data_IF_395612246629
#
_entry.id   IF_395612246629
#
_cell.length_a   1.000
_cell.length_b   1.000
_cell.length_c   1.000
_cell.angle_alpha   90.00
_cell.angle_beta   90.00
_cell.angle_gamma   90.00
#
_symmetry.space_group_name_H-M   'P 1'
#
loop_
_entity.id
_entity.type
_entity.pdbx_description
1 polymer ?
#
# COMPACT_ATOMS: atom_id res chain seq x y z
N UNK A 1 20.52 42.09 -20.57
CA UNK A 1 20.69 40.69 -19.84
C UNK A 1 19.72 39.99 -18.99
N UNK A 2 18.52 39.93 -19.49
CA UNK A 2 17.38 39.57 -18.56
C UNK A 2 17.68 38.42 -18.03
N UNK A 3 17.33 38.26 -16.42
CA UNK A 3 17.07 37.49 -15.43
C UNK A 3 16.03 37.00 -15.65
N UNK A 4 16.05 35.36 -16.17
CA UNK A 4 15.01 34.68 -15.96
C UNK A 4 14.86 34.29 -14.78
N UNK A 5 13.69 35.16 -13.99
CA UNK A 5 12.94 34.96 -12.68
C UNK A 5 12.35 33.46 -12.93
N UNK A 6 12.65 32.31 -12.57
CA UNK A 6 11.21 31.28 -12.67
C UNK A 6 10.29 31.60 -11.69
N UNK A 7 9.08 31.33 -12.27
CA UNK A 7 7.70 31.95 -11.58
C UNK A 7 8.06 30.64 -10.20
N UNK A 8 7.71 30.90 -9.10
CA UNK A 8 7.45 30.19 -7.49
C UNK A 8 6.41 29.35 -8.01
N UNK A 9 6.81 28.16 -8.29
CA UNK A 9 5.88 27.43 -8.08
C UNK A 9 5.31 26.91 -6.80
N UNK A 10 3.86 27.34 -7.12
CA UNK A 10 3.10 27.28 -5.71
C UNK A 10 3.04 25.92 -5.05
N UNK A 11 3.20 25.50 -4.01
CA UNK A 11 3.26 24.56 -3.39
C UNK A 11 2.48 23.23 -3.54
N UNK A 12 2.64 22.16 -4.48
CA UNK A 12 1.57 21.30 -4.96
C UNK A 12 1.16 20.99 -3.33
N UNK A 13 0.35 20.85 -3.16
CA UNK A 13 -1.04 20.10 -1.95
C UNK A 13 -0.46 18.40 -1.58
N UNK A 14 0.56 17.70 -2.84
CA UNK A 14 0.55 16.52 -2.70
C UNK A 14 2.47 16.46 -2.82
N UNK A 15 2.87 17.39 -2.91
CA UNK A 15 4.58 17.54 -3.06
C UNK A 15 5.01 16.73 -4.40
N UNK A 16 4.21 16.60 -5.51
CA UNK A 16 4.48 16.30 -6.81
C UNK A 16 5.66 16.88 -7.28
N UNK A 17 6.81 16.55 -8.29
CA UNK A 17 7.43 16.90 -8.61
C UNK A 17 6.63 17.24 -10.34
N UNK A 18 7.55 18.19 -11.29
CA UNK A 18 7.11 19.09 -12.21
C UNK A 18 6.94 17.72 -13.05
N UNK A 19 5.44 17.28 -13.91
CA UNK A 19 4.99 16.29 -14.66
C UNK A 19 4.26 15.10 -13.85
N UNK A 20 4.59 14.74 -12.36
CA UNK A 20 3.69 13.55 -11.59
C UNK A 20 2.94 13.69 -11.45
N UNK A 21 2.04 12.85 -11.36
CA UNK A 21 0.43 12.76 -10.95
C UNK A 21 0.24 11.82 -9.79
N UNK A 22 -0.32 12.55 -9.15
CA UNK A 22 -0.74 11.88 -7.91
C UNK A 22 -2.32 10.89 -8.81
N UNK A 23 -1.60 9.50 -8.01
CA UNK A 23 -2.72 8.73 -8.08
C UNK A 23 -3.57 8.43 -7.47
N UNK A 24 -4.66 8.65 -7.07
CA UNK A 24 -5.26 8.60 -5.83
C UNK A 24 -5.21 7.39 -5.46
N UNK A 25 -5.78 6.54 -4.05
CA UNK A 25 -5.90 5.24 -3.49
C UNK A 25 -5.81 5.25 -2.42
N UNK A 26 -6.55 3.95 -1.84
CA UNK A 26 -6.73 3.37 -0.59
C UNK A 26 -5.90 2.13 -0.46
N UNK A 27 -5.00 2.36 0.55
CA UNK A 27 -4.42 0.93 0.67
C UNK A 27 -4.93 0.65 2.08
N UNK A 28 -4.97 -1.09 2.58
CA UNK A 28 -4.73 -1.11 3.88
C UNK A 28 -4.43 -2.54 4.15
N UNK A 29 -3.71 -2.85 5.35
CA UNK A 29 -3.54 -3.48 6.05
C UNK A 29 -3.36 -4.43 7.46
N UNK A 30 -3.90 -5.28 7.74
CA UNK A 30 -4.19 -6.27 9.31
C UNK A 30 -3.62 -7.32 9.34
N UNK A 31 -3.18 -7.83 9.70
CA UNK A 31 -2.45 -8.91 10.83
C UNK A 31 -3.99 -9.74 11.37
N UNK A 32 -3.89 -10.92 11.17
CA UNK A 32 -4.87 -12.04 12.27
C UNK A 32 -4.43 -12.94 12.92
N UNK A 33 -4.51 -13.60 13.85
CA UNK A 33 -4.14 -14.75 14.47
C UNK A 33 -3.28 -16.02 13.56
N UNK A 34 -3.42 -15.67 12.39
CA UNK A 34 -2.89 -16.50 11.77
C UNK A 34 -2.32 -15.91 10.04
N UNK A 35 -2.44 -14.84 10.06
CA UNK A 35 -1.74 -14.30 8.98
C UNK A 35 -1.67 -12.72 8.69
N UNK A 36 -1.87 -12.38 7.81
CA UNK A 36 -2.03 -10.53 7.53
C UNK A 36 -3.50 -10.69 6.20
N UNK A 37 -3.87 -9.93 6.30
CA UNK A 37 -5.02 -9.25 5.07
C UNK A 37 -4.61 -8.16 4.30
N UNK A 38 -3.99 -7.87 3.36
CA UNK A 38 -3.40 -6.81 2.27
C UNK A 38 -5.10 -6.82 1.77
N UNK A 39 -5.46 -5.62 1.67
CA UNK A 39 -6.41 -4.73 0.14
C UNK A 39 -5.86 -3.53 -0.33
N UNK A 40 -6.49 -3.23 -1.47
CA UNK A 40 -6.45 -1.80 -2.14
C UNK A 40 -7.56 -2.08 -3.30
N UNK A 41 -7.78 -0.34 -3.55
CA UNK A 41 -8.68 -0.38 -4.16
C UNK A 41 -7.76 -0.47 -6.11
N UNK A 42 -8.49 -0.15 -7.09
CA UNK A 42 -7.78 -0.78 -8.40
C UNK A 42 -7.74 1.06 -9.24
N UNK A 43 -8.48 1.50 -9.20
CA UNK A 43 -8.38 3.10 -9.85
C UNK A 43 -6.80 3.60 -10.01
N UNK A 44 -6.39 3.74 -11.06
CA UNK A 44 -5.49 5.36 -10.93
C UNK A 44 -6.01 6.14 -11.96
N UNK A 45 -5.79 7.78 -11.39
CA UNK A 45 -6.41 8.82 -11.85
C UNK A 45 -5.30 9.52 -12.23
N UNK A 46 -5.55 10.87 -13.51
CA UNK A 46 -4.76 11.25 -13.51
C UNK A 46 -5.71 13.18 -13.38
N UNK A 47 -5.63 13.50 -12.26
CA UNK A 47 -6.67 14.58 -12.21
C UNK A 47 -8.20 14.10 -11.88
N UNK A 48 -9.21 14.29 -12.36
CA UNK A 48 -10.22 14.12 -12.78
C UNK A 48 -10.55 12.38 -13.99
N UNK A 49 -9.36 12.51 -14.58
CA UNK A 49 -9.55 11.35 -16.02
C UNK A 49 -9.08 9.58 -15.20
N UNK A 50 -9.90 9.17 -15.50
CA UNK A 50 -9.19 7.60 -14.81
C UNK A 50 -8.39 7.00 -16.06
N UNK A 51 -7.39 6.81 -15.93
CA UNK A 51 -5.89 6.40 -16.85
C UNK A 51 -5.70 5.12 -16.90
N UNK A 52 -5.98 4.03 -15.33
CA UNK A 52 -6.55 2.73 -15.07
C UNK A 52 -7.61 2.57 -14.38
N UNK A 53 -8.51 1.01 -14.77
CA UNK A 53 -9.44 1.59 -13.98
C UNK A 53 -9.53 0.10 -12.91
N UNK A 54 -8.49 -0.86 -13.12
CA UNK A 54 -8.25 -1.72 -13.00
C UNK A 54 -6.46 -2.83 -12.35
N UNK A 55 -5.76 -1.91 -11.81
CA UNK A 55 -4.81 -1.51 -11.58
C UNK A 55 -4.16 -2.67 -10.23
N UNK A 56 -3.41 -3.26 -10.40
CA UNK A 56 -2.47 -3.89 -9.07
C UNK A 56 -1.81 -3.37 -8.34
N UNK A 57 -2.29 -2.43 -7.52
CA UNK A 57 -1.26 -2.19 -6.08
C UNK A 57 -0.69 -2.86 -4.52
N UNK A 58 -1.42 -4.12 -5.31
CA UNK A 58 -0.85 -5.55 -4.28
C UNK A 58 0.86 -5.86 -5.20
N UNK A 59 1.48 -5.81 -4.47
CA UNK A 59 2.90 -5.95 -5.27
C UNK A 59 3.32 -7.53 -4.93
N UNK A 60 4.09 -8.20 -5.11
CA UNK A 60 4.40 -9.35 -4.36
C UNK A 60 6.20 -9.58 -4.26
N UNK A 61 6.94 -9.37 -3.10
CA UNK A 61 8.10 -8.21 -2.61
C UNK A 61 9.29 -10.30 -2.55
N UNK A 62 8.43 -11.22 -1.98
CA UNK A 62 8.97 -12.35 -1.88
C UNK A 62 7.82 -13.45 -2.25
N UNK A 63 7.86 -14.95 -1.55
CA UNK A 63 6.37 -15.76 -1.72
C UNK A 63 5.49 -15.23 -0.73
N UNK A 64 6.09 -14.84 0.01
CA UNK A 64 5.23 -14.48 1.40
C UNK A 64 5.40 -12.90 2.10
N UNK A 65 5.85 -12.06 1.23
CA UNK A 65 6.02 -11.08 1.52
C UNK A 65 5.15 -10.07 0.05
N UNK A 66 4.77 -9.10 0.74
CA UNK A 66 3.94 -8.32 -0.55
C UNK A 66 4.06 -6.94 0.15
N UNK A 67 3.79 -5.38 -0.68
CA UNK A 67 3.64 -4.28 -0.52
C UNK A 67 2.23 -3.61 -0.91
N UNK A 68 1.70 -3.03 -0.48
CA UNK A 68 0.48 -2.25 -1.12
C UNK A 68 1.51 -1.18 -1.40
N UNK A 69 0.90 -0.68 -2.93
CA UNK A 69 1.96 0.77 -3.00
C UNK A 69 0.47 2.39 -3.50
N UNK A 70 1.54 3.21 -2.74
CA UNK A 70 0.56 4.48 -3.20
C UNK A 70 1.35 5.24 -3.57
N UNK A 71 0.40 6.78 -3.96
CA UNK A 71 2.21 8.02 -4.11
C UNK A 71 1.67 7.57 -6.12
N UNK A 72 3.29 8.06 -6.23
CA UNK A 72 3.73 8.37 -7.55
C UNK A 72 3.36 6.37 -8.23
N UNK A 73 2.71 6.64 -9.43
CA UNK A 73 2.60 5.02 -9.80
C UNK A 73 4.20 4.40 -10.37
N UNK A 74 4.96 5.42 -10.93
CA UNK A 74 6.17 5.55 -11.43
C UNK A 74 6.98 4.99 -10.56
N UNK A 75 7.23 5.95 -9.37
CA UNK A 75 8.65 5.97 -8.33
C UNK A 75 7.85 4.28 -7.59
N UNK A 76 6.46 4.19 -7.45
CA UNK A 76 5.97 3.04 -6.34
C UNK A 76 6.81 1.62 -7.25
N UNK A 77 6.27 1.67 -8.39
CA UNK A 77 6.88 0.69 -9.39
C UNK A 77 8.21 0.48 -9.48
N UNK A 78 9.23 0.91 -9.71
CA UNK A 78 10.63 0.98 -9.69
C UNK A 78 11.28 0.86 -8.44
N UNK A 79 10.27 1.32 -6.92
CA UNK A 79 11.05 1.61 -5.70
C UNK A 79 10.73 -0.09 -5.52
N UNK A 80 9.52 -0.70 -5.95
CA UNK A 80 9.00 -2.28 -5.84
C UNK A 80 10.04 -3.54 -6.24
N UNK A 81 10.18 -2.98 -7.74
CA UNK A 81 11.64 -3.82 -8.41
C UNK A 81 12.60 -4.19 -7.72
N UNK A 82 13.08 -2.71 -7.46
CA UNK A 82 14.11 -2.60 -6.58
C UNK A 82 14.62 -3.58 -5.29
N UNK A 83 13.67 -3.41 -4.32
CA UNK A 83 13.25 -4.24 -3.47
C UNK A 83 13.03 -5.75 -3.60
N UNK A 84 12.51 -6.13 -4.61
CA UNK A 84 12.13 -7.28 -4.95
C UNK A 84 13.68 -8.20 -5.39
N UNK A 85 14.22 -7.51 -6.11
CA UNK A 85 15.78 -7.69 -6.42
C UNK A 85 16.29 -8.31 -5.18
N UNK A 86 16.55 -6.94 -4.44
CA UNK A 86 17.51 -7.18 -3.62
C UNK A 86 17.54 -8.19 -2.28
N UNK A 87 15.89 -8.12 -2.32
CA UNK A 87 15.30 -9.29 -1.14
C UNK A 87 15.80 -10.57 -2.13
N UNK A 88 15.25 -10.85 -3.35
CA UNK A 88 16.14 -12.49 -3.92
C UNK A 88 17.43 -12.58 -3.64
N UNK A 89 18.40 -11.78 -4.18
CA UNK A 89 20.05 -11.39 -3.63
C UNK A 89 20.00 -12.02 -2.37
N UNK A 90 19.91 -10.84 -1.43
CA UNK A 90 19.73 -11.51 0.27
C UNK A 90 19.45 -12.81 0.47
N UNK A 91 18.66 -13.33 0.06
CA UNK A 91 17.64 -15.03 -0.30
C UNK A 91 18.99 -16.02 -0.46
N UNK A 92 19.68 -15.45 -1.26
CA UNK A 92 20.48 -16.85 -1.97
C UNK A 92 21.94 -16.15 -1.67
N UNK A 93 22.38 -15.03 -0.55
CA UNK A 93 23.23 -14.74 0.04
C UNK A 93 23.31 -15.54 1.14
N UNK A 94 22.41 -15.31 1.81
CA UNK A 94 21.82 -15.84 3.28
C UNK A 94 21.57 -17.00 3.43
N UNK A 95 21.26 -17.92 2.28
CA UNK A 95 20.70 -19.21 1.98
C UNK A 95 19.58 -19.44 3.21
N UNK A 96 18.62 -18.56 3.37
CA UNK A 96 17.14 -18.35 4.21
C UNK A 96 16.27 -17.59 3.62
N UNK A 97 15.04 -17.85 3.59
CA UNK A 97 13.87 -16.36 3.27
C UNK A 97 14.00 -15.52 4.03
N UNK A 98 13.26 -14.26 3.72
CA UNK A 98 13.74 -12.96 3.99
C UNK A 98 12.28 -12.74 5.43
N UNK A 99 12.60 -12.11 6.21
CA UNK A 99 11.62 -11.93 6.91
C UNK A 99 10.97 -10.36 6.88
N UNK A 100 10.10 -10.45 6.88
CA UNK A 100 8.82 -9.37 7.05
C UNK A 100 9.42 -8.12 7.16
N UNK A 101 10.38 -7.98 8.79
CA UNK A 101 11.03 -7.25 8.96
C UNK A 101 12.25 -6.63 7.82
N UNK A 102 13.10 -7.83 7.07
CA UNK A 102 13.78 -7.11 6.44
C UNK A 102 13.60 -6.43 5.54
N UNK A 103 12.61 -7.09 4.73
CA UNK A 103 11.85 -6.34 3.55
C UNK A 103 11.64 -4.97 3.78
N UNK A 104 10.53 -4.99 5.26
CA UNK A 104 10.38 -3.52 5.62
C UNK A 104 11.52 -2.54 6.03
N UNK A 105 12.51 -3.08 6.31
CA UNK A 105 13.69 -2.08 6.58
C UNK A 105 13.90 -1.47 5.31
N UNK A 106 14.51 -3.09 4.56
CA UNK A 106 14.93 -2.57 2.68
C UNK A 106 14.21 -1.43 2.37
N UNK A 107 12.54 -1.60 2.41
CA UNK A 107 12.03 -0.94 1.81
C UNK A 107 11.97 0.78 1.91
N UNK A 108 12.32 1.18 3.55
CA UNK A 108 12.38 2.06 4.34
C UNK A 108 14.08 2.60 4.56
N UNK A 109 14.94 1.81 4.12
CA UNK A 109 16.25 2.41 3.39
C UNK A 109 15.93 2.72 2.29
N UNK A 110 15.75 2.56 1.15
CA UNK A 110 15.72 3.28 -0.06
C UNK A 110 14.72 4.29 -0.54
N UNK A 111 13.12 3.99 0.44
CA UNK A 111 12.52 5.61 0.68
C UNK A 111 13.15 6.58 1.52
N UNK A 112 13.59 6.45 2.41
CA UNK A 112 14.52 7.22 3.17
C UNK A 112 15.61 8.28 2.18
N UNK A 113 16.84 7.50 1.62
CA UNK A 113 17.69 7.76 0.93
C UNK A 113 17.27 8.79 -0.19
N UNK A 114 15.80 8.49 -0.92
CA UNK A 114 15.24 9.13 -1.77
C UNK A 114 14.41 9.96 -1.51
N UNK A 115 13.76 10.61 -0.10
CA UNK A 115 12.92 10.87 0.86
C UNK A 115 12.39 12.51 -0.39
N UNK A 116 13.32 13.03 -0.87
CA UNK A 116 13.18 14.31 -1.38
C UNK A 116 12.99 14.03 -3.37
N UNK A 117 12.84 12.56 -3.52
CA UNK A 117 12.93 12.75 -4.85
C UNK A 117 11.78 11.10 -5.04
N UNK A 118 11.48 10.62 -4.31
CA UNK A 118 10.57 9.77 -4.08
C UNK A 118 8.91 10.27 -3.41
N UNK A 119 7.97 9.88 -4.32
CA UNK A 119 6.54 10.04 -3.93
C UNK A 119 6.59 8.62 -3.76
N UNK A 120 6.43 8.16 -2.81
CA UNK A 120 6.26 6.39 -2.08
C UNK A 120 5.86 6.72 -0.56
N UNK A 121 4.23 6.13 -0.31
CA UNK A 121 3.74 5.65 0.73
C UNK A 121 3.48 4.25 0.48
N UNK A 122 4.11 2.99 1.62
CA UNK A 122 3.77 1.71 1.26
C UNK A 122 3.52 1.13 2.50
N UNK A 123 2.78 0.22 2.49
CA UNK A 123 2.52 -1.00 3.43
C UNK A 123 3.24 -2.06 3.23
N UNK A 124 4.64 -2.33 3.94
CA UNK A 124 4.45 -3.70 3.41
C UNK A 124 4.46 -4.78 4.66
N UNK A 125 3.37 -6.15 4.43
CA UNK A 125 3.34 -7.23 4.80
C UNK A 125 2.74 -8.00 4.75
N UNK A 126 2.92 -9.35 5.63
CA UNK A 126 3.44 -10.73 5.16
C UNK A 126 3.25 -11.98 6.17
N UNK A 127 3.69 -12.77 6.42
CA UNK A 127 4.22 -13.95 6.76
C UNK A 127 5.68 -14.28 7.30
N UNK A 128 6.16 -14.35 8.28
CA UNK A 128 7.45 -15.28 8.51
C UNK A 128 7.47 -16.22 9.68
N UNK A 129 8.14 -17.23 9.51
CA UNK A 129 8.31 -18.21 10.90
C UNK A 129 8.66 -17.73 12.09
N UNK A 130 9.08 -16.03 11.94
CA UNK A 130 10.09 -15.61 13.55
C UNK A 130 8.82 -14.41 14.07
N UNK A 131 8.22 -13.75 13.00
CA UNK A 131 7.34 -12.53 13.59
C UNK A 131 5.90 -12.85 13.15
N UNK A 132 5.84 -14.21 12.76
CA UNK A 132 4.04 -14.50 11.88
C UNK A 132 3.86 -13.93 10.78
N UNK A 133 2.28 -12.92 11.04
CA UNK A 133 1.81 -11.87 10.63
C UNK A 133 2.18 -10.57 11.25
N UNK A 134 2.76 -9.85 10.02
CA UNK A 134 2.97 -8.78 10.38
C UNK A 134 3.03 -7.52 9.14
N UNK A 135 3.03 -6.48 9.49
CA UNK A 135 2.17 -5.20 8.87
C UNK A 135 3.19 -4.00 9.71
N UNK A 136 3.99 -3.77 8.38
CA UNK A 136 4.75 -2.24 8.39
C UNK A 136 4.45 -1.58 7.06
N UNK A 137 4.24 0.05 7.98
CA UNK A 137 3.67 1.19 7.43
C UNK A 137 5.14 2.09 6.67
N UNK A 138 5.46 2.19 6.06
CA UNK A 138 6.75 3.00 5.62
C UNK A 138 5.33 4.46 4.75
N UNK A 139 5.54 5.37 5.67
CA UNK A 139 4.55 6.87 4.85
C UNK A 139 6.27 7.68 4.02
N UNK A 140 5.40 8.75 3.50
CA UNK A 140 5.99 9.19 2.75
C UNK A 140 7.34 10.18 4.10
N UNK A 141 8.39 10.13 3.36
CA UNK A 141 9.44 10.13 4.75
C UNK A 141 10.56 9.38 4.61
N UNK A 142 9.76 8.22 4.75
CA UNK A 142 10.91 6.67 5.26
C UNK A 142 11.14 6.60 6.38
N UNK A 143 10.17 6.78 6.90
CA UNK A 143 10.19 5.54 8.33
C UNK A 143 9.18 4.40 8.27
N UNK A 144 9.66 3.65 9.32
CA UNK A 144 9.19 2.17 9.70
C UNK A 144 8.61 1.87 11.10
N UNK A 145 7.07 1.88 10.73
CA UNK A 145 6.61 1.53 12.09
C UNK A 145 5.97 0.56 11.81
N UNK A 146 5.41 -0.72 12.90
CA UNK A 146 5.17 -1.47 12.81
C UNK A 146 3.58 -1.61 13.45
N UNK A 147 2.90 -2.18 12.81
CA UNK A 147 1.04 -1.62 12.94
C UNK A 147 0.28 -2.45 13.42
N UNK A 148 -0.45 -2.51 13.94
CA UNK A 148 -1.84 -3.09 14.17
C UNK A 148 -2.99 -3.29 12.98
N UNK A 149 -2.81 -2.28 12.36
CA UNK A 149 -3.77 -2.20 11.19
C UNK A 149 -2.88 -0.55 10.59
N UNK A 150 -2.78 -0.97 9.53
CA UNK A 150 -2.05 0.12 8.43
C UNK A 150 -3.57 0.62 7.34
N UNK A 151 -3.43 2.27 7.15
CA UNK A 151 -4.43 2.34 6.10
C UNK A 151 -3.45 3.50 5.57
N UNK A 152 -3.37 3.54 4.27
CA UNK A 152 -2.56 4.64 3.66
C UNK A 152 -3.28 5.13 2.28
N UNK A 153 -3.03 6.53 1.33
CA UNK A 153 -3.21 6.77 0.05
C UNK A 153 -4.94 7.77 0.68
N UNK A 154 -4.96 8.57 -0.75
CA UNK A 154 -5.95 9.57 -0.48
C UNK A 154 -7.07 9.23 0.28
N UNK A 155 -8.05 8.27 0.28
CA UNK A 155 -8.56 7.69 0.72
C UNK A 155 -8.72 7.07 2.30
N UNK A 156 -7.62 6.84 3.05
CA UNK A 156 -7.78 6.58 4.04
C UNK A 156 -8.06 7.56 5.04
N UNK A 157 -8.01 9.17 4.31
CA UNK A 157 -8.42 10.00 5.46
C UNK A 157 -10.11 10.14 5.89
N UNK A 158 -10.59 9.68 4.41
CA UNK A 158 -12.29 9.28 5.10
C UNK A 158 -12.64 8.04 6.26
N UNK A 159 -11.62 7.06 6.33
CA UNK A 159 -12.43 6.03 7.33
C UNK A 159 -11.41 5.67 8.49
N UNK A 160 -10.62 6.99 8.71
CA UNK A 160 -10.13 6.51 10.50
C UNK A 160 -11.04 6.44 11.21
N UNK A 161 -11.82 7.08 11.63
CA UNK A 161 -12.80 7.14 12.59
C UNK A 161 -13.70 5.50 12.28
N UNK A 162 -13.92 5.17 10.92
CA UNK A 162 -14.38 3.89 10.68
C UNK A 162 -13.98 2.33 11.16
N UNK A 163 -12.20 2.96 10.87
CA UNK A 163 -11.55 1.70 11.12
C UNK A 163 -11.25 1.92 12.74
N UNK A 164 -11.25 3.16 13.54
CA UNK A 164 -11.26 2.72 14.81
C UNK A 164 -12.30 2.18 15.66
N UNK A 165 -13.05 2.19 14.86
CA UNK A 165 -14.51 2.61 15.51
C UNK A 165 -15.07 0.66 15.02
N UNK A 166 -13.99 0.02 14.40
CA UNK A 166 -13.95 -1.55 13.45
C UNK A 166 -13.60 -2.53 14.12
N UNK A 167 -12.21 -2.02 14.38
CA UNK A 167 -10.98 -2.62 14.34
C UNK A 167 -11.25 -3.11 15.64
N UNK A 168 -10.83 -4.86 15.59
CA UNK A 168 -10.66 -5.27 17.08
C UNK A 168 -9.28 -6.12 17.19
N UNK A 169 -8.84 -6.24 18.65
CA UNK A 169 -7.97 -7.34 19.27
C UNK A 169 -8.76 -8.85 18.39
N UNK A 170 -7.35 -9.17 18.09
CA UNK A 170 -7.68 -11.12 17.72
C UNK A 170 -8.89 -11.15 16.76
N UNK A 171 -9.52 -10.66 15.78
CA UNK A 171 -10.04 -11.14 14.73
C UNK A 171 -9.53 -12.02 14.21
N UNK A 172 -10.36 -13.22 13.41
CA UNK A 172 -9.82 -13.96 12.48
C UNK A 172 -9.48 -13.80 11.25
N UNK A 173 -9.17 -14.29 10.39
CA UNK A 173 -9.16 -14.56 8.91
C UNK A 173 -10.60 -14.21 8.06
N UNK A 174 -11.37 -14.96 8.71
CA UNK A 174 -12.93 -14.10 7.81
C UNK A 174 -12.99 -12.50 8.16
N UNK A 175 -13.37 -12.29 9.54
CA UNK A 175 -13.53 -11.24 10.35
C UNK A 175 -12.78 -10.17 9.55
N UNK A 176 -11.46 -10.73 9.66
CA UNK A 176 -10.43 -9.48 8.74
C UNK A 176 -10.94 -9.07 7.72
N UNK A 177 -10.76 -9.82 6.71
CA UNK A 177 -11.06 -9.97 5.56
C UNK A 177 -12.16 -8.87 5.47
N UNK A 178 -13.42 -9.34 5.92
CA UNK A 178 -15.01 -8.84 6.19
C UNK A 178 -14.44 -6.94 6.33
N UNK A 179 -13.90 -7.13 7.58
CA UNK A 179 -13.11 -5.57 7.72
C UNK A 179 -12.62 -4.43 6.25
N UNK A 180 -11.55 -5.38 6.15
CA UNK A 180 -10.57 -4.39 5.34
C UNK A 180 -11.79 -4.41 3.68
N UNK A 181 -12.68 -5.46 3.50
CA UNK A 181 -13.72 -5.17 2.33
C UNK A 181 -14.17 -3.84 2.56
N UNK A 182 -14.87 -4.05 3.67
CA UNK A 182 -15.98 -2.92 4.00
C UNK A 182 -15.42 -1.60 3.92
N UNK A 183 -14.17 -1.52 5.00
CA UNK A 183 -13.37 -0.17 5.02
C UNK A 183 -13.01 0.66 3.31
N UNK A 184 -12.66 -0.07 3.00
CA UNK A 184 -11.61 -0.18 1.27
C UNK A 184 -12.81 0.69 0.73
N UNK A 185 -14.36 -0.56 0.61
CA UNK A 185 -15.64 0.15 0.25
C UNK A 185 -16.00 1.93 0.69
N UNK A 186 -16.22 1.48 1.91
CA UNK A 186 -16.31 3.41 2.28
C UNK A 186 -15.46 4.21 1.86
N UNK A 187 -14.01 4.03 1.91
CA UNK A 187 -13.20 4.84 1.17
C UNK A 187 -13.59 5.53 -0.46
N UNK A 188 -13.79 3.89 -0.94
CA UNK A 188 -14.23 4.43 -2.97
C UNK A 188 -15.59 5.23 -2.72
N UNK A 189 -16.33 5.22 -1.40
CA UNK A 189 -17.60 6.06 -1.95
C UNK A 189 -17.75 6.95 -1.82
N UNK A 190 -16.31 8.01 -1.29
CA UNK A 190 -15.62 9.43 -0.79
C UNK A 190 -14.92 10.08 -2.00
N UNK A 191 -13.61 9.00 -1.37
CA UNK A 191 -12.92 9.39 -2.40
C UNK A 191 -12.48 9.37 -3.66
N UNK A 192 -12.89 10.67 -4.26
CA UNK A 192 -13.06 11.18 -5.77
C UNK A 192 -11.92 9.84 -6.71
N UNK A 193 -10.69 9.81 -5.97
CA UNK A 193 -9.46 9.10 -6.76
C UNK A 193 -9.48 7.61 -6.23
N UNK A 194 -10.31 7.01 -5.78
CA UNK A 194 -10.10 6.09 -5.56
C UNK A 194 -11.44 5.32 -6.07
N UNK A 195 -11.33 3.52 -6.68
CA UNK A 195 -12.23 3.14 -7.14
C UNK A 195 -12.42 1.89 -7.66
N UNK A 196 -12.88 1.74 -8.60
CA UNK A 196 -13.32 0.34 -9.45
C UNK A 196 -13.34 -0.99 -8.60
N UNK A 197 -12.71 -2.23 -8.87
CA UNK A 197 -12.65 -3.21 -7.89
C UNK A 197 -11.41 -3.20 -6.63
N UNK A 198 -11.94 -3.92 -5.38
CA UNK A 198 -11.05 -4.18 -4.34
C UNK A 198 -10.53 -5.53 -4.43
N UNK A 199 -9.02 -5.45 -4.75
CA UNK A 199 -8.19 -6.74 -4.65
C UNK A 199 -7.65 -7.25 -3.20
N UNK A 200 -7.89 -7.95 -2.72
CA UNK A 200 -7.27 -8.58 -1.19
C UNK A 200 -6.33 -9.84 -1.86
N UNK A 201 -5.65 -9.59 -0.88
CA UNK A 201 -4.46 -10.64 -0.44
C UNK A 201 -4.06 -11.14 0.63
N UNK A 202 -4.47 -12.43 1.24
CA UNK A 202 -4.55 -13.43 2.47
C UNK A 202 -3.41 -13.88 2.49
N UNK A 203 -2.59 -13.76 3.38
CA UNK A 203 -0.66 -14.59 3.63
C UNK A 203 -1.23 -15.21 4.95
N UNK A 204 -0.84 -16.14 4.79
CA UNK A 204 -0.46 -17.19 6.04
C UNK A 204 0.87 -18.28 6.35
N UNK A 205 0.92 -19.12 7.31
CA UNK A 205 2.02 -20.14 6.95
C UNK A 205 1.89 -21.08 5.44
N UNK A 206 0.43 -21.25 5.33
CA UNK A 206 0.50 -22.20 4.28
C UNK A 206 0.03 -21.54 2.94
N UNK A 207 -0.34 -20.67 2.78
CA UNK A 207 -1.60 -20.33 2.05
C UNK A 207 -0.97 -18.37 1.31
N UNK A 208 -1.36 -18.58 0.01
CA UNK A 208 -1.31 -16.79 -0.05
C UNK A 208 -2.37 -17.11 -1.33
N UNK A 209 -3.64 -16.61 -0.69
CA UNK A 209 -5.07 -16.27 -1.36
C UNK A 209 -4.99 -14.96 -1.78
N UNK A 210 -5.11 -14.89 -3.27
CA UNK A 210 -5.50 -13.31 -3.97
C UNK A 210 -6.88 -13.48 -4.53
N UNK A 211 -7.84 -12.10 -3.86
CA UNK A 211 -9.53 -12.41 -4.09
C UNK A 211 -9.36 -11.22 -5.26
N UNK A 212 -10.56 -10.91 -5.72
CA UNK A 212 -11.18 -9.55 -5.93
C UNK A 212 -12.57 -9.08 -5.97
N UNK A 213 -13.34 -7.87 -5.69
CA UNK A 213 -14.66 -7.81 -5.70
C UNK A 213 -14.89 -6.83 -6.72
N UNK A 214 -15.46 -7.11 -7.55
CA UNK A 214 -16.27 -6.48 -9.10
C UNK A 214 -17.08 -5.22 -7.79
N UNK A 215 -16.77 -3.91 -8.93
CA UNK A 215 -17.44 -2.78 -8.34
C UNK A 215 -19.06 -2.90 -8.27
N UNK A 216 -19.95 -3.66 -8.40
CA UNK A 216 -21.12 -3.91 -8.83
C UNK A 216 -21.10 -4.89 -7.44
N UNK A 217 -20.55 -5.28 -6.16
CA UNK A 217 -20.77 -6.59 -5.38
C UNK A 217 -19.89 -5.65 -4.34
N UNK A 218 -19.85 -4.49 -4.24
CA UNK A 218 -19.08 -4.11 -3.25
C UNK A 218 -20.22 -3.79 -2.11
N UNK A 219 -19.51 -3.95 -0.65
CA UNK A 219 -20.24 -4.22 0.60
C UNK A 219 -20.85 -2.60 0.55
N UNK A 220 -20.93 -1.75 0.31
CA UNK A 220 -20.92 -0.32 0.33
C UNK A 220 -20.17 1.00 -0.59
N UNK A 221 -21.09 1.55 -1.22
CA UNK A 221 -20.80 2.56 -2.10
C UNK A 221 -21.40 2.67 -3.43
N UNK A 222 -21.48 3.22 -4.58
CA UNK A 222 -21.68 3.28 -5.85
C UNK A 222 -21.72 1.96 -6.45
#
# INVERSE_FOLDING_TARGET
>A
MASMLHPSQGSNPYNLKPGEVSSGTTIMAVPFSGGVVLGADSRVSTGTYVANRASDKIAQLTEKIFCCRSGSAADTQALTDYVKFYLQQWEVESGRPATVKVAAHLMRKICYQNKDNLSAGVIVAGWDPVGKGQVYNIPLGGTCIEMKCAIGGSGSTYIYGLTDALYKENMGKQETLDFVKKSISHAMARDGSSGGIIRTCVVTEGEVAREYIPGNKLPYGP
#
